data_IF_912852096850
#
_entry.id   IF_912852096850
#
_cell.length_a   1.000
_cell.length_b   1.000
_cell.length_c   1.000
_cell.angle_alpha   90.00
_cell.angle_beta   90.00
_cell.angle_gamma   90.00
#
_symmetry.space_group_name_H-M   'P 1'
#
loop_
_entity.id
_entity.type
_entity.pdbx_description
1 polymer ?
#
# COMPACT_ATOMS: atom_id res chain seq x y z
N UNK A 1 -4.76 21.84 37.23
CA UNK A 1 -5.46 20.59 37.17
C UNK A 1 -6.99 21.17 37.62
N UNK A 2 -7.96 21.24 36.53
CA UNK A 2 -8.96 20.84 37.29
C UNK A 2 -9.54 19.73 37.60
N UNK A 3 -10.36 19.82 38.69
CA UNK A 3 -10.79 18.22 39.77
C UNK A 3 -11.20 17.60 38.94
N UNK A 4 -11.39 17.36 37.45
CA UNK A 4 -12.50 16.83 36.78
C UNK A 4 -11.42 15.45 36.13
N UNK A 5 -10.12 15.45 36.06
CA UNK A 5 -9.35 14.65 35.11
C UNK A 5 -9.03 15.02 33.68
N UNK A 6 -10.01 15.53 33.06
CA UNK A 6 -10.24 15.79 31.93
C UNK A 6 -8.46 16.73 31.00
N UNK A 7 -8.18 16.33 29.89
CA UNK A 7 -6.78 16.89 29.50
C UNK A 7 -7.72 17.20 28.35
N UNK A 8 -7.22 18.72 28.23
CA UNK A 8 -7.62 20.36 26.89
C UNK A 8 -6.61 19.74 26.01
N UNK A 9 -6.39 19.15 24.72
CA UNK A 9 -5.25 19.00 24.34
C UNK A 9 -5.83 20.18 22.58
N UNK A 10 -4.97 20.69 22.41
CA UNK A 10 -4.81 21.65 20.70
C UNK A 10 -3.57 21.61 20.32
N UNK A 11 -4.40 20.81 18.81
CA UNK A 11 -3.39 20.62 17.70
C UNK A 11 -2.93 21.91 16.82
N UNK A 12 -1.45 22.11 17.06
CA UNK A 12 -0.90 23.05 16.18
C UNK A 12 -0.33 22.54 15.47
N UNK A 13 -0.94 22.13 14.07
CA UNK A 13 -0.26 22.19 12.48
C UNK A 13 -0.89 21.94 11.34
N UNK A 14 -0.70 21.17 10.25
CA UNK A 14 -1.11 21.54 9.11
C UNK A 14 -2.41 20.71 8.86
N UNK A 15 -2.94 20.03 10.03
CA UNK A 15 -4.47 19.71 9.84
C UNK A 15 -5.73 20.07 10.35
N UNK A 16 -5.93 21.61 10.13
CA UNK A 16 -6.84 22.35 9.81
C UNK A 16 -7.33 22.08 8.29
N UNK A 17 -8.28 21.36 8.74
CA UNK A 17 -9.42 21.78 7.89
C UNK A 17 -9.65 19.90 7.42
N UNK A 18 -8.91 18.72 7.20
CA UNK A 18 -9.23 17.44 6.71
C UNK A 18 -9.93 16.60 7.90
N UNK A 19 -11.00 16.55 7.43
CA UNK A 19 -11.91 15.46 8.52
C UNK A 19 -11.46 13.96 8.83
N UNK A 20 -10.83 13.44 7.62
CA UNK A 20 -10.29 12.10 7.47
C UNK A 20 -9.13 11.74 8.38
N UNK A 21 -8.22 12.91 8.40
CA UNK A 21 -6.88 13.12 9.33
C UNK A 21 -7.17 13.14 10.84
N UNK A 22 -8.35 14.37 11.10
CA UNK A 22 -8.48 14.58 12.35
C UNK A 22 -8.83 13.12 13.21
N UNK A 23 -9.77 12.39 12.69
CA UNK A 23 -10.33 11.04 13.33
C UNK A 23 -9.53 9.99 13.54
N UNK A 24 -8.22 9.32 12.80
CA UNK A 24 -7.08 8.69 13.32
C UNK A 24 -6.02 9.31 14.08
N UNK A 25 -6.02 10.82 14.01
CA UNK A 25 -5.12 11.32 15.14
C UNK A 25 -5.80 11.28 16.69
N UNK A 26 -7.07 11.44 16.64
CA UNK A 26 -7.49 11.58 17.56
C UNK A 26 -7.98 10.00 18.12
N UNK A 27 -8.23 9.16 17.13
CA UNK A 27 -8.39 7.62 17.99
C UNK A 27 -6.67 7.15 18.25
N UNK A 28 -5.41 7.04 17.41
CA UNK A 28 -4.21 7.26 18.16
C UNK A 28 -3.86 7.98 19.08
N UNK A 29 -4.55 9.16 19.11
CA UNK A 29 -3.81 10.21 20.79
C UNK A 29 -4.61 8.84 21.99
N UNK A 30 -6.29 8.96 21.44
CA UNK A 30 -7.02 8.61 22.67
C UNK A 30 -6.19 6.92 22.71
N UNK A 31 -6.22 6.08 22.31
CA UNK A 31 -5.10 4.89 22.72
C UNK A 31 -3.58 5.10 22.92
N UNK A 32 -3.26 6.15 23.02
CA UNK A 32 -1.91 6.50 23.47
C UNK A 32 -2.05 6.96 24.76
N UNK A 33 -3.02 7.85 25.28
CA UNK A 33 -3.21 8.22 26.29
C UNK A 33 -3.75 7.58 27.50
N UNK A 34 -4.61 6.64 26.85
CA UNK A 34 -5.03 5.24 27.63
C UNK A 34 -3.91 4.05 28.23
N UNK A 35 -3.36 3.81 27.07
CA UNK A 35 -2.01 3.49 27.88
C UNK A 35 -1.29 4.06 28.76
N UNK A 36 -0.75 5.41 28.57
CA UNK A 36 -0.27 6.00 29.57
C UNK A 36 -0.88 6.44 30.79
N UNK A 37 -2.06 6.67 31.06
CA UNK A 37 -3.13 7.27 32.46
C UNK A 37 -4.29 6.51 32.17
N UNK A 38 -4.50 5.52 33.17
CA UNK A 38 -5.47 4.78 33.11
C UNK A 38 -6.29 4.87 33.46
N UNK A 39 -6.01 6.12 34.41
CA UNK A 39 -7.17 7.20 35.59
C UNK A 39 -8.39 8.34 34.42
N UNK A 40 -7.74 8.07 33.21
CA UNK A 40 -8.80 9.27 32.57
C UNK A 40 -10.10 8.69 31.51
N UNK A 41 -10.64 9.32 32.12
CA UNK A 41 -12.59 8.92 32.54
C UNK A 41 -12.94 9.48 30.85
N UNK A 42 -12.66 10.80 30.06
CA UNK A 42 -13.41 11.41 29.00
C UNK A 42 -12.27 12.25 28.28
N UNK A 43 -12.27 12.06 27.11
CA UNK A 43 -11.09 13.12 26.54
C UNK A 43 -12.23 14.39 25.67
N UNK A 44 -12.58 15.54 25.97
CA UNK A 44 -13.31 16.52 25.27
C UNK A 44 -12.22 17.21 24.44
N UNK A 45 -13.32 17.07 23.11
CA UNK A 45 -12.16 17.65 22.35
C UNK A 45 -12.86 19.38 21.81
N UNK A 46 -12.29 20.34 22.09
CA UNK A 46 -13.13 21.85 22.51
C UNK A 46 -12.56 22.53 20.83
N UNK A 47 -13.81 22.65 19.99
CA UNK A 47 -14.32 23.45 18.90
C UNK A 47 -13.94 22.97 17.99
N UNK A 48 -14.84 21.57 18.06
CA UNK A 48 -15.76 21.17 16.57
C UNK A 48 -17.19 21.36 17.01
N UNK A 49 -17.87 22.98 16.17
CA UNK A 49 -19.01 23.42 16.00
C UNK A 49 -19.15 23.10 14.58
N UNK A 50 -19.79 21.75 14.85
CA UNK A 50 -20.67 21.19 14.18
C UNK A 50 -22.97 21.38 14.61
N UNK A 51 -22.67 22.59 13.96
CA UNK A 51 -24.18 23.33 13.83
C UNK A 51 -25.02 22.39 12.64
N UNK A 52 -26.23 21.86 13.01
CA UNK A 52 -27.20 20.92 12.14
C UNK A 52 -28.20 21.82 11.36
N UNK A 53 -28.35 21.82 10.06
CA UNK A 53 -29.47 22.04 9.11
C UNK A 53 -29.13 22.07 8.20
N UNK A 54 -30.20 21.71 7.28
CA UNK A 54 -31.04 21.62 6.09
C UNK A 54 -30.08 21.61 4.79
N UNK A 55 -30.84 21.00 3.53
CA UNK A 55 -30.57 21.34 2.13
C UNK A 55 -30.70 22.69 1.91
N UNK A 56 -29.94 23.29 1.27
CA UNK A 56 -29.96 23.78 0.46
C UNK A 56 -28.78 24.03 -1.05
N UNK A 57 -29.46 24.10 -1.89
CA UNK A 57 -29.01 23.67 -3.46
C UNK A 57 -27.93 25.01 -3.51
N UNK A 58 -26.94 24.82 -3.19
CA UNK A 58 -25.67 25.63 -3.43
C UNK A 58 -25.26 25.45 -4.43
N UNK A 59 -25.40 27.11 -5.36
CA UNK A 59 -25.03 27.38 -6.95
C UNK A 59 -23.82 27.96 -6.03
N UNK A 60 -22.36 28.23 -7.13
CA UNK A 60 -21.77 29.00 -7.23
C UNK A 60 -21.85 30.24 -7.78
N UNK A 61 -20.93 31.34 -7.46
CA UNK A 61 -21.34 32.38 -7.90
C UNK A 61 -21.48 32.69 -9.31
N UNK A 62 -21.32 31.47 -10.14
CA UNK A 62 -21.16 31.61 -11.65
C UNK A 62 -22.26 30.06 -11.76
N UNK A 63 -23.48 30.05 -11.08
CA UNK A 63 -24.66 29.34 -11.58
C UNK A 63 -24.77 27.79 -11.60
N UNK A 64 -23.91 27.53 -11.11
CA UNK A 64 -22.87 26.19 -11.33
C UNK A 64 -23.61 24.57 -10.28
N UNK A 65 -24.61 24.32 -10.20
CA UNK A 65 -24.68 23.23 -9.46
C UNK A 65 -23.50 22.36 -9.13
N UNK A 66 -23.48 22.26 -8.40
CA UNK A 66 -22.21 21.19 -6.72
C UNK A 66 -22.70 20.01 -7.07
N UNK A 67 -22.31 18.94 -7.32
CA UNK A 67 -22.90 17.69 -7.67
C UNK A 67 -22.23 17.01 -6.27
N UNK A 68 -23.14 16.13 -5.32
CA UNK A 68 -22.47 15.61 -3.89
C UNK A 68 -21.89 15.00 -3.75
N UNK A 69 -20.56 14.54 -4.01
CA UNK A 69 -19.44 14.14 -3.60
C UNK A 69 -19.93 13.01 -2.78
N UNK A 70 -20.00 11.66 -3.16
CA UNK A 70 -20.23 10.31 -2.55
C UNK A 70 -18.72 9.59 -1.88
N UNK A 71 -18.06 10.09 -0.66
CA UNK A 71 -17.13 9.18 -0.51
C UNK A 71 -17.18 7.54 -0.77
N UNK A 72 -16.30 7.18 -2.15
CA UNK A 72 -16.08 6.02 -2.46
C UNK A 72 -15.19 5.48 -1.82
N UNK A 73 -15.76 4.56 -0.53
CA UNK A 73 -15.04 4.20 0.37
C UNK A 73 -15.05 2.67 -0.12
N UNK A 74 -14.25 1.88 -1.49
CA UNK A 74 -14.50 0.51 -1.91
C UNK A 74 -12.88 0.38 -1.90
N UNK A 75 -12.21 0.63 -0.87
CA UNK A 75 -10.66 -0.74 -0.93
C UNK A 75 -10.92 -1.62 -1.27
N UNK A 76 -10.67 -2.02 -2.48
CA UNK A 76 -10.70 -3.48 -2.57
C UNK A 76 -10.22 -4.47 -1.37
N UNK A 77 -11.05 -4.85 -0.85
CA UNK A 77 -10.58 -5.84 0.23
C UNK A 77 -9.49 -6.98 -0.46
N UNK A 78 -8.84 -6.84 0.39
CA UNK A 78 -7.28 -7.49 -0.07
C UNK A 78 -7.46 -8.73 -0.12
N UNK A 79 -7.20 -9.64 -1.39
CA UNK A 79 -7.57 -10.66 -1.24
C UNK A 79 -7.06 -11.54 -0.22
N UNK A 80 -7.73 -12.41 0.06
CA UNK A 80 -7.12 -13.39 1.22
C UNK A 80 -5.96 -13.95 0.77
N UNK A 81 -4.54 -13.78 1.35
CA UNK A 81 -3.62 -14.04 1.78
C UNK A 81 -2.78 -14.54 2.24
N UNK A 82 -1.88 -15.59 1.79
CA UNK A 82 -1.22 -16.53 2.66
C UNK A 82 0.46 -16.21 3.01
N UNK A 83 0.79 -15.37 3.84
CA UNK A 83 2.36 -14.96 3.71
C UNK A 83 3.00 -16.81 3.81
N UNK A 84 4.09 -16.86 3.08
CA UNK A 84 4.75 -17.76 2.63
C UNK A 84 6.17 -17.75 3.07
N UNK A 85 7.25 -17.91 3.81
CA UNK A 85 8.53 -17.96 4.36
C UNK A 85 9.36 -18.56 3.31
N UNK A 86 10.05 -17.65 2.63
CA UNK A 86 10.97 -18.29 1.48
C UNK A 86 12.56 -18.45 1.93
N UNK A 87 13.28 -20.06 2.02
CA UNK A 87 14.61 -19.56 2.44
C UNK A 87 15.30 -19.05 1.63
N UNK A 88 16.52 -19.09 1.76
CA UNK A 88 17.64 -18.22 1.06
C UNK A 88 17.40 -17.38 0.11
N UNK A 89 16.56 -16.83 0.50
CA UNK A 89 16.52 -14.75 -0.31
C UNK A 89 16.98 -14.07 0.55
N UNK A 90 17.61 -14.50 1.65
CA UNK A 90 18.42 -12.90 2.27
C UNK A 90 19.89 -13.26 2.16
N UNK A 91 19.96 -14.33 1.54
CA UNK A 91 21.41 -14.39 0.62
C UNK A 91 21.22 -14.08 -0.71
N UNK A 92 20.52 -13.77 -1.50
CA UNK A 92 20.20 -13.13 -3.14
C UNK A 92 20.99 -11.91 -3.13
N UNK A 93 22.17 -12.58 -3.75
CA UNK A 93 23.37 -10.89 -3.93
C UNK A 93 22.52 -9.68 -4.72
N UNK A 94 22.87 -8.57 -4.68
CA UNK A 94 22.42 -7.48 -5.32
C UNK A 94 22.61 -7.71 -7.12
N UNK A 95 21.46 -7.21 -7.62
CA UNK A 95 21.65 -7.71 -9.37
C UNK A 95 21.52 -8.74 -9.42
N UNK A 96 21.00 -9.41 -8.50
CA UNK A 96 20.55 -10.95 -9.02
C UNK A 96 18.80 -11.20 -8.60
N UNK A 97 18.66 -11.95 -9.51
CA UNK A 97 17.30 -12.62 -10.26
C UNK A 97 17.49 -13.64 -9.53
N UNK A 98 15.90 -14.67 -8.99
CA UNK A 98 15.87 -15.95 -9.16
C UNK A 98 14.65 -16.62 -8.87
N UNK A 99 14.18 -17.67 -9.54
CA UNK A 99 12.64 -18.13 -9.69
C UNK A 99 13.02 -19.20 -8.74
N UNK A 100 11.47 -18.67 -8.39
CA UNK A 100 11.01 -19.36 -6.72
C UNK A 100 9.68 -19.96 -6.94
N UNK A 101 9.02 -20.62 -5.62
CA UNK A 101 7.68 -20.65 -5.48
C UNK A 101 6.79 -20.09 -4.45
N UNK A 102 6.21 -19.26 -3.96
CA UNK A 102 5.37 -19.20 -3.07
C UNK A 102 4.27 -19.72 -2.99
N UNK A 103 4.24 -21.05 -2.48
CA UNK A 103 3.08 -21.96 -2.09
C UNK A 103 3.10 -22.87 -3.56
N UNK A 104 1.96 -22.48 -4.18
CA UNK A 104 1.86 -22.98 -5.45
C UNK A 104 2.04 -22.33 -6.54
N UNK A 105 2.32 -20.61 -6.42
CA UNK A 105 2.54 -19.67 -7.12
C UNK A 105 3.76 -19.53 -7.56
N UNK A 106 4.32 -19.66 -9.10
CA UNK A 106 5.62 -19.45 -9.41
C UNK A 106 5.79 -17.99 -9.36
N UNK A 107 7.32 -17.87 -8.57
CA UNK A 107 7.30 -16.09 -8.89
C UNK A 107 8.73 -15.94 -9.12
N UNK A 108 9.13 -14.89 -9.36
CA UNK A 108 10.45 -14.38 -9.15
C UNK A 108 10.58 -13.04 -8.42
N UNK A 109 11.89 -13.21 -7.74
CA UNK A 109 12.68 -12.56 -6.63
C UNK A 109 13.76 -11.97 -7.57
N UNK A 110 13.90 -10.51 -7.16
CA UNK A 110 15.42 -9.89 -7.52
C UNK A 110 15.46 -8.77 -6.50
N UNK A 111 17.00 -8.47 -6.32
CA UNK A 111 17.95 -7.72 -5.40
C UNK A 111 17.81 -6.56 -6.29
N UNK A 112 17.12 -5.23 -6.17
CA UNK A 112 18.03 -3.86 -7.13
C UNK A 112 18.07 -3.45 -5.73
N UNK A 113 19.77 -2.85 -5.90
CA UNK A 113 19.96 -1.67 -4.89
C UNK A 113 20.32 -2.55 -3.36
N UNK A 114 20.31 -3.30 -3.34
CA UNK A 114 19.87 -4.02 -1.69
C UNK A 114 18.43 -4.50 -1.34
N UNK A 115 17.44 -3.84 -2.28
CA UNK A 115 16.36 -4.33 -1.81
C UNK A 115 15.26 -5.47 -2.58
N UNK A 116 14.48 -6.43 -2.09
CA UNK A 116 14.28 -7.46 -2.42
C UNK A 116 12.69 -7.17 -3.15
N UNK A 117 12.39 -7.31 -4.53
CA UNK A 117 10.97 -7.50 -5.27
C UNK A 117 10.50 -8.61 -5.48
N UNK A 118 9.42 -8.66 -5.63
CA UNK A 118 9.08 -10.10 -5.91
C UNK A 118 7.22 -9.84 -7.33
N UNK A 119 7.86 -10.67 -7.98
CA UNK A 119 6.54 -10.66 -8.88
C UNK A 119 6.02 -12.51 -9.43
N UNK A 120 5.16 -12.65 -10.17
CA UNK A 120 4.47 -13.46 -10.74
C UNK A 120 5.35 -13.84 -11.87
N UNK A 121 5.92 -15.30 -11.62
CA UNK A 121 6.77 -15.92 -12.99
C UNK A 121 6.12 -15.82 -14.31
N UNK A 122 5.51 -14.91 -14.70
CA UNK A 122 5.04 -14.40 -16.11
C UNK A 122 5.58 -13.22 -16.83
N UNK A 123 6.02 -13.11 -18.17
CA UNK A 123 6.18 -11.51 -18.88
C UNK A 123 4.40 -11.46 -19.32
N UNK A 124 3.64 -10.32 -19.10
CA UNK A 124 2.85 -9.34 -19.47
C UNK A 124 2.93 -9.47 -21.34
N UNK A 125 4.06 -9.33 -21.87
CA UNK A 125 3.67 -9.29 -22.73
C UNK A 125 4.09 -10.69 -23.99
N UNK A 126 4.47 -12.00 -23.22
CA UNK A 126 4.51 -12.96 -24.11
C UNK A 126 3.67 -14.04 -23.35
N UNK A 127 3.87 -14.14 -21.94
CA UNK A 127 3.32 -14.98 -21.20
C UNK A 127 4.41 -16.03 -20.88
N UNK A 128 5.53 -15.69 -21.24
CA UNK A 128 6.67 -16.98 -20.82
C UNK A 128 7.03 -16.57 -19.79
N UNK A 129 7.75 -17.56 -19.16
CA UNK A 129 8.50 -17.31 -17.60
C UNK A 129 9.49 -16.33 -17.56
N UNK A 130 9.77 -15.47 -16.46
CA UNK A 130 11.07 -14.70 -16.59
C UNK A 130 12.18 -15.28 -15.64
N UNK A 131 12.22 -16.46 -15.21
CA UNK A 131 13.04 -17.18 -14.36
C UNK A 131 14.44 -16.94 -15.06
N UNK A 132 14.79 -16.77 -16.42
CA UNK A 132 15.53 -16.36 -17.13
C UNK A 132 15.64 -15.15 -17.38
N UNK A 133 15.31 -14.16 -17.10
CA UNK A 133 15.25 -12.98 -17.23
C UNK A 133 16.78 -11.73 -16.79
N UNK A 134 16.49 -11.35 -17.67
CA UNK A 134 17.95 -10.04 -17.23
C UNK A 134 17.81 -9.18 -16.49
N UNK A 135 18.64 -8.82 -15.52
CA UNK A 135 18.54 -7.55 -14.36
C UNK A 135 19.48 -6.64 -15.09
N UNK A 136 18.96 -5.75 -15.60
CA UNK A 136 19.48 -4.75 -15.29
C UNK A 136 19.69 -3.14 -15.05
N UNK A 137 20.34 -2.99 -13.49
CA UNK A 137 19.83 -1.90 -12.89
C UNK A 137 18.52 -2.39 -12.34
N UNK A 138 17.86 -1.44 -12.33
CA UNK A 138 16.10 -1.84 -11.84
C UNK A 138 15.47 -2.19 -13.38
N UNK A 139 16.05 -2.33 -14.42
CA UNK A 139 15.12 -3.16 -15.39
C UNK A 139 15.18 -4.23 -15.79
N UNK A 140 14.44 -4.97 -15.31
CA UNK A 140 14.29 -6.72 -15.98
C UNK A 140 14.07 -6.86 -17.46
N UNK A 141 14.46 -7.72 -18.07
CA UNK A 141 14.04 -7.70 -19.45
C UNK A 141 13.89 -9.27 -19.71
N UNK A 142 12.73 -9.61 -20.06
CA UNK A 142 12.39 -11.02 -20.63
C UNK A 142 13.16 -10.88 -21.92
N UNK A 143 13.61 -12.80 -21.53
CA UNK A 143 14.24 -13.43 -22.97
C UNK A 143 13.83 -13.73 -23.90
N UNK A 144 12.51 -13.89 -23.99
CA UNK A 144 11.91 -14.10 -24.93
C UNK A 144 11.31 -13.29 -26.19
N UNK A 145 10.81 -12.02 -25.45
CA UNK A 145 10.01 -10.99 -26.85
C UNK A 145 10.73 -9.61 -26.04
N UNK A 146 12.38 -9.41 -25.38
CA UNK A 146 12.80 -8.31 -25.09
C UNK A 146 11.81 -7.03 -24.22
N UNK A 147 10.80 -7.53 -23.86
CA UNK A 147 9.83 -6.55 -22.73
C UNK A 147 10.46 -6.52 -21.86
N UNK A 148 10.65 -4.90 -21.11
CA UNK A 148 11.65 -4.50 -20.26
C UNK A 148 10.64 -4.12 -19.19
N UNK A 149 11.08 -4.23 -18.21
CA UNK A 149 9.88 -3.86 -16.55
C UNK A 149 10.42 -2.93 -15.83
N UNK A 150 10.51 -2.20 -15.25
CA UNK A 150 11.21 -1.19 -14.03
C UNK A 150 10.58 -2.01 -12.68
N UNK A 151 11.33 -2.65 -12.43
CA UNK A 151 10.65 -2.94 -11.05
C UNK A 151 10.60 -2.33 -9.58
N UNK A 152 11.38 -1.68 -9.36
CA UNK A 152 11.46 -0.68 -8.57
C UNK A 152 9.95 0.45 -8.42
N UNK A 153 9.22 0.67 -9.68
CA UNK A 153 7.91 1.33 -10.29
C UNK A 153 7.20 0.12 -10.66
N UNK A 154 6.72 -0.87 -9.38
CA UNK A 154 5.61 -2.16 -9.58
C UNK A 154 5.87 -2.72 -10.76
N UNK A 155 7.05 -3.13 -11.49
CA UNK A 155 6.81 -3.87 -12.35
C UNK A 155 6.34 -3.25 -14.02
N UNK A 156 6.21 -1.95 -13.84
CA UNK A 156 6.08 -0.91 -15.24
C UNK A 156 6.63 -1.42 -16.38
N UNK A 157 5.93 -1.34 -17.66
CA UNK A 157 6.73 -1.67 -18.94
C UNK A 157 7.22 -0.50 -18.84
N UNK A 158 8.94 -0.80 -19.85
CA UNK A 158 9.42 0.73 -19.85
C UNK A 158 9.44 0.52 -21.34
N UNK A 159 8.89 2.19 -22.19
CA UNK A 159 9.11 1.90 -23.32
C UNK A 159 7.87 2.89 -23.68
N UNK A 160 7.87 3.24 -24.90
CA UNK A 160 7.35 4.42 -25.52
C UNK A 160 5.56 4.27 -26.11
N UNK A 161 5.52 2.51 -26.44
CA UNK A 161 4.79 1.76 -27.05
C UNK A 161 3.98 1.34 -26.25
N UNK A 162 3.13 0.59 -26.74
CA UNK A 162 1.80 -0.02 -26.09
C UNK A 162 2.14 -1.10 -25.06
N UNK A 163 3.51 -1.38 -24.96
CA UNK A 163 3.97 -2.69 -24.01
C UNK A 163 4.48 -1.01 -22.93
N UNK A 164 4.13 -0.18 -22.96
CA UNK A 164 4.94 0.69 -21.45
C UNK A 164 3.29 0.55 -21.02
N UNK A 165 2.22 0.05 -21.27
CA UNK A 165 1.07 -0.03 -20.48
C UNK A 165 0.91 -1.46 -19.64
N UNK A 166 1.97 -2.36 -20.11
CA UNK A 166 2.32 -3.62 -19.52
C UNK A 166 2.44 -3.65 -18.15
N UNK A 167 2.46 -4.06 -16.81
CA UNK A 167 3.11 -4.37 -16.19
C UNK A 167 3.37 -6.17 -15.08
N UNK A 168 4.21 -5.76 -14.50
CA UNK A 168 4.50 -7.08 -13.92
C UNK A 168 3.15 -7.33 -12.84
N UNK A 169 3.02 -8.45 -12.43
CA UNK A 169 2.30 -8.31 -11.09
C UNK A 169 2.98 -9.17 -9.67
N UNK A 170 2.75 -7.79 -9.12
CA UNK A 170 3.12 -7.56 -8.32
C UNK A 170 3.38 -8.43 -7.04
N UNK A 171 3.85 -8.92 -5.83
CA UNK A 171 3.66 -10.19 -4.98
C UNK A 171 4.63 -9.52 -4.06
N UNK A 172 3.48 -9.06 -2.53
CA UNK A 172 4.06 -8.19 -1.67
C UNK A 172 4.78 -9.64 -0.73
N UNK A 173 6.17 -8.47 -0.70
CA UNK A 173 7.11 -8.80 -0.20
C UNK A 173 7.76 -8.11 1.76
N UNK A 174 8.03 -9.23 2.30
CA UNK A 174 8.36 -8.53 3.65
C UNK A 174 9.87 -9.01 4.46
N UNK A 175 10.75 -8.41 4.30
CA UNK A 175 12.00 -8.77 4.87
C UNK A 175 12.37 -8.47 6.08
N UNK A 176 12.89 -9.16 6.63
CA UNK A 176 12.71 -9.05 7.99
C UNK A 176 14.32 -9.43 8.48
N UNK A 177 14.68 -9.51 9.88
CA UNK A 177 15.90 -10.60 10.36
C UNK A 177 15.67 -11.40 10.34
N UNK A 178 14.89 -12.24 10.53
CA UNK A 178 14.55 -13.73 10.81
C UNK A 178 13.89 -14.41 9.14
N UNK A 179 13.62 -13.36 7.99
CA UNK A 179 13.80 -14.28 6.71
C UNK A 179 13.14 -13.23 5.52
N UNK A 180 12.59 -13.63 4.45
CA UNK A 180 12.22 -13.19 3.71
C UNK A 180 10.47 -13.81 3.47
N UNK A 181 9.42 -13.01 3.85
CA UNK A 181 8.40 -13.49 3.80
C UNK A 181 7.45 -13.23 2.48
N UNK A 182 6.67 -13.61 1.49
CA UNK A 182 5.88 -13.34 0.40
C UNK A 182 4.43 -13.88 0.67
N UNK A 183 3.34 -12.84 -0.16
CA UNK A 183 2.62 -13.51 0.03
C UNK A 183 1.91 -14.19 -1.24
N UNK A 184 1.24 -15.13 -1.24
CA UNK A 184 0.74 -15.75 -2.23
C UNK A 184 -0.96 -15.55 -2.02
N UNK A 185 -1.56 -15.16 -3.55
CA UNK A 185 -2.79 -14.85 -3.03
C UNK A 185 -3.32 -16.83 -2.68
N UNK A 186 -4.60 -16.63 -1.80
CA UNK A 186 -5.16 -18.46 -1.39
C UNK A 186 -5.70 -18.30 -2.48
N UNK A 187 -5.70 -19.69 -2.70
CA UNK A 187 -6.32 -20.00 -4.01
C UNK A 187 -7.90 -20.30 -3.67
N UNK A 188 -9.16 -19.72 -4.44
CA UNK A 188 -10.02 -19.18 -4.73
C UNK A 188 -10.81 -20.78 -4.41
N UNK A 189 -11.53 -21.70 -3.05
CA UNK A 189 -12.08 -22.71 -3.23
C UNK A 189 -13.16 -23.36 -4.22
N UNK A 190 -12.69 -23.93 -5.27
CA UNK A 190 -13.27 -24.29 -6.50
C UNK A 190 -14.40 -25.38 -6.12
#
# INVERSE_FOLDING_TARGET
>A
MDSDNVVKLRLAGSCDGCPSSAVTVKLAIEKSIEEAAPEVTDIDVVNMTSDTAAAATETDGDGRTLLPLHPVSKEPAAPAATWVQIDGLGELGQGRLTATRVAATPAVVCNVAGSLYAYADRCPGCGNGLGDAVLEGALMRCVACDQRYDVVRAGRGAGSDSRSELHLDPMPLLAESDGVRIAAPVPAAS
#
